data_IF_060062963920
#
_entry.id   IF_060062963920
#
_cell.length_a   1.000
_cell.length_b   1.000
_cell.length_c   1.000
_cell.angle_alpha   90.00
_cell.angle_beta   90.00
_cell.angle_gamma   90.00
#
_symmetry.space_group_name_H-M   'P 1'
#
loop_
_entity.id
_entity.type
_entity.pdbx_description
1 polymer ?
#
# COMPACT_ATOMS: atom_id res chain seq x y z
N UNK A 1 -10.07 -7.33 -0.05
CA UNK A 1 -9.69 -6.44 -0.94
C UNK A 1 -8.18 -6.67 -0.86
N UNK A 2 -7.50 -5.77 -1.54
CA UNK A 2 -6.17 -5.66 -1.68
C UNK A 2 -5.79 -4.23 -2.11
N UNK A 3 -4.13 -4.19 -1.38
CA UNK A 3 -3.84 -2.89 -1.42
C UNK A 3 -2.42 -3.08 -1.55
N UNK A 4 -1.60 -2.56 -2.85
CA UNK A 4 -0.43 -2.26 -3.30
C UNK A 4 0.47 -0.78 -2.33
N UNK A 5 1.32 -1.59 -1.74
CA UNK A 5 2.14 -0.51 -1.31
C UNK A 5 4.19 -0.69 -1.38
N UNK A 6 5.00 0.36 -1.42
CA UNK A 6 6.03 0.30 -1.76
C UNK A 6 6.50 0.51 -0.05
N UNK A 7 8.08 -0.09 0.04
CA UNK A 7 9.19 -0.17 1.28
C UNK A 7 10.42 -0.15 0.48
N UNK A 8 11.36 1.07 0.68
CA UNK A 8 12.64 1.10 0.95
C UNK A 8 12.83 0.95 2.18
N UNK A 9 12.11 0.38 3.13
CA UNK A 9 12.79 -0.13 4.51
C UNK A 9 12.44 -1.51 4.19
N UNK A 10 13.13 -2.42 5.60
CA UNK A 10 13.04 -3.70 5.85
C UNK A 10 11.41 -3.72 6.01
N UNK A 11 11.08 -5.33 5.58
CA UNK A 11 9.69 -5.39 5.47
C UNK A 11 8.92 -5.56 6.99
N UNK A 12 9.51 -6.13 8.03
CA UNK A 12 9.12 -6.26 9.09
C UNK A 12 8.58 -4.62 9.67
N UNK A 13 9.48 -3.34 9.54
CA UNK A 13 9.49 -2.18 9.79
C UNK A 13 8.48 -1.52 9.54
N UNK A 14 7.96 -1.76 7.85
CA UNK A 14 6.65 -1.15 7.02
C UNK A 14 5.80 -1.43 7.74
N UNK A 15 5.44 -3.27 8.21
CA UNK A 15 4.25 -3.84 8.53
C UNK A 15 3.92 -3.88 10.06
N UNK A 16 5.24 -3.19 10.67
CA UNK A 16 4.92 -2.67 12.07
C UNK A 16 4.63 -1.48 11.83
N UNK A 17 4.99 -0.31 10.93
CA UNK A 17 4.53 1.21 11.02
C UNK A 17 3.06 1.17 10.68
N UNK A 18 2.47 -0.23 9.75
CA UNK A 18 0.96 -0.26 9.14
C UNK A 18 0.55 -0.66 10.41
N UNK A 19 0.79 -0.78 11.35
CA UNK A 19 -0.09 -1.61 12.74
C UNK A 19 -0.12 -0.25 13.54
N UNK A 20 1.29 0.07 13.89
CA UNK A 20 1.01 1.68 14.63
C UNK A 20 0.13 2.45 14.02
N UNK A 21 0.25 3.00 12.85
CA UNK A 21 -0.65 3.79 11.85
C UNK A 21 -2.01 3.31 12.27
N UNK A 22 -2.46 2.00 11.95
CA UNK A 22 -3.90 1.35 12.73
C UNK A 22 -4.13 2.08 13.97
N UNK A 23 -3.42 1.68 14.94
CA UNK A 23 -3.55 1.40 16.93
C UNK A 23 -3.69 2.64 16.98
N UNK A 24 -2.90 3.90 16.13
CA UNK A 24 -3.46 5.46 16.22
C UNK A 24 -4.27 6.10 15.53
N UNK A 25 -5.19 5.42 15.06
CA UNK A 25 -6.22 5.74 14.01
C UNK A 25 -5.88 6.65 12.87
N UNK A 26 -4.20 6.91 12.34
CA UNK A 26 -3.92 7.68 11.65
C UNK A 26 -5.27 7.86 10.40
N UNK A 27 -5.56 9.01 9.15
CA UNK A 27 -5.78 8.82 8.17
C UNK A 27 -5.50 8.25 6.99
N UNK A 28 -4.65 7.37 7.18
CA UNK A 28 -4.17 6.58 6.16
C UNK A 28 -5.20 4.99 5.69
N UNK A 29 -5.26 4.59 4.20
CA UNK A 29 -6.23 4.14 3.53
C UNK A 29 -5.77 2.35 4.55
N UNK A 30 -4.77 2.20 5.06
CA UNK A 30 -4.67 0.29 5.53
C UNK A 30 -5.46 0.93 6.83
N UNK A 31 -4.41 1.89 7.36
CA UNK A 31 -5.59 2.59 8.95
C UNK A 31 -6.86 2.33 9.16
N UNK A 32 -7.33 3.45 8.40
CA UNK A 32 -8.75 3.10 7.97
C UNK A 32 -9.41 1.93 7.86
N UNK A 33 -8.88 0.87 6.74
CA UNK A 33 -9.85 -0.23 6.71
C UNK A 33 -9.36 -1.62 7.72
N UNK A 34 -8.44 -1.07 8.30
CA UNK A 34 -8.32 -1.95 9.59
C UNK A 34 -9.40 -1.78 10.54
N UNK A 35 -9.35 -0.45 10.63
CA UNK A 35 -10.11 0.38 11.95
C UNK A 35 -11.51 0.02 11.65
N UNK A 36 -12.17 -0.52 10.36
CA UNK A 36 -13.42 -0.65 10.58
C UNK A 36 -14.02 -2.14 10.70
N UNK A 37 -15.39 -2.01 11.29
CA UNK A 37 -15.59 -3.39 11.51
C UNK A 37 -15.43 -5.02 11.04
N UNK A 38 -15.06 -5.68 11.66
CA UNK A 38 -14.79 -7.03 11.16
C UNK A 38 -13.34 -7.05 10.62
N UNK A 39 -12.93 -6.09 10.47
CA UNK A 39 -11.06 -6.60 9.72
C UNK A 39 -10.19 -6.49 10.73
N UNK A 40 -9.05 -7.05 10.96
CA UNK A 40 -8.13 -7.53 11.57
C UNK A 40 -6.59 -8.02 10.14
N UNK A 41 -5.64 -7.61 10.80
CA UNK A 41 -4.36 -7.95 10.56
C UNK A 41 -4.20 -9.35 10.62
N UNK A 42 -4.47 -10.66 11.60
CA UNK A 42 -4.70 -11.64 11.46
C UNK A 42 -4.82 -12.30 9.98
N UNK A 43 -6.09 -12.16 9.07
CA UNK A 43 -6.43 -12.18 7.79
C UNK A 43 -5.78 -11.96 6.46
N UNK A 44 -4.39 -11.01 7.21
CA UNK A 44 -3.82 -10.41 5.91
C UNK A 44 -2.99 -11.60 6.08
N UNK A 45 -2.70 -11.87 4.22
CA UNK A 45 -1.51 -12.22 3.68
C UNK A 45 -1.09 -11.29 2.87
N UNK A 46 0.50 -11.57 3.01
CA UNK A 46 1.10 -10.45 2.69
C UNK A 46 1.93 -11.21 1.09
N UNK A 47 2.67 -10.28 0.04
CA UNK A 47 2.84 -11.17 -1.48
C UNK A 47 4.07 -10.10 -1.35
N UNK A 48 5.02 -10.55 -1.56
CA UNK A 48 6.34 -9.66 -2.22
C UNK A 48 6.00 -9.89 -3.73
N UNK A 49 5.56 -8.56 -4.50
CA UNK A 49 5.85 -8.97 -5.98
C UNK A 49 6.80 -8.41 -6.82
N UNK A 50 7.73 -7.67 -6.28
CA UNK A 50 9.16 -7.13 -6.80
C UNK A 50 10.34 -6.94 -6.25
N UNK A 51 11.23 -6.93 -6.29
CA UNK A 51 12.67 -6.80 -5.68
C UNK A 51 13.60 -5.97 -6.60
N UNK A 52 14.77 -5.62 -6.18
CA UNK A 52 15.89 -5.40 -6.44
C UNK A 52 15.93 -4.47 -7.37
N UNK A 53 15.49 -2.83 -6.72
CA UNK A 53 14.72 -1.86 -7.38
C UNK A 53 16.09 -1.28 -7.10
N UNK A 54 16.94 -0.41 -8.36
CA UNK A 54 18.43 0.86 -8.25
C UNK A 54 17.76 1.92 -7.60
N UNK A 55 16.33 2.66 -7.96
CA UNK A 55 16.42 4.26 -7.17
C UNK A 55 14.78 3.70 -6.50
N UNK A 56 15.07 5.02 -5.59
CA UNK A 56 13.37 5.10 -5.38
C UNK A 56 12.68 5.09 -6.28
N UNK A 57 12.88 6.00 -7.29
CA UNK A 57 11.56 6.17 -8.56
C UNK A 57 11.26 5.25 -8.65
N UNK A 58 12.51 3.53 -9.70
CA UNK A 58 11.53 3.08 -10.49
C UNK A 58 10.86 2.06 -9.11
N UNK A 59 10.71 2.29 -7.64
CA UNK A 59 10.22 1.22 -6.78
C UNK A 59 9.08 2.30 -7.02
N UNK A 60 8.53 3.99 -6.70
CA UNK A 60 7.61 4.72 -6.67
C UNK A 60 7.14 4.38 -7.73
N UNK A 61 7.52 4.60 -9.19
CA UNK A 61 6.68 4.23 -10.46
C UNK A 61 5.90 2.47 -10.97
N UNK A 62 6.65 1.28 -10.18
CA UNK A 62 6.29 0.22 -10.15
C UNK A 62 5.70 -0.05 -9.15
N UNK A 63 5.30 0.65 -8.00
CA UNK A 63 4.26 0.70 -7.22
C UNK A 63 2.57 1.53 -7.94
N UNK A 64 2.94 2.36 -8.53
CA UNK A 64 2.09 3.18 -9.67
C UNK A 64 1.40 2.08 -10.59
N UNK A 65 2.06 1.51 -11.44
CA UNK A 65 2.18 0.53 -12.46
C UNK A 65 1.09 -0.63 -11.91
N UNK A 66 1.68 -1.40 -10.71
CA UNK A 66 1.21 -2.23 -9.55
C UNK A 66 -0.30 -2.26 -9.06
N UNK A 67 -0.72 -0.81 -8.98
CA UNK A 67 -2.02 -0.35 -8.27
C UNK A 67 -3.03 -0.20 -9.56
N UNK A 68 -2.62 0.70 -10.40
CA UNK A 68 -3.23 0.23 -12.12
C UNK A 68 -3.58 -1.16 -12.43
N UNK A 69 -2.44 -1.90 -12.87
CA UNK A 69 -2.65 -3.20 -13.57
C UNK A 69 -3.59 -4.44 -12.54
N UNK A 70 -3.55 -4.03 -10.74
CA UNK A 70 -4.53 -4.82 -10.12
C UNK A 70 -5.87 -4.15 -9.72
N UNK A 71 -5.41 -3.40 -10.19
CA UNK A 71 -6.89 -2.15 -9.65
C UNK A 71 -7.37 -2.14 -8.34
N UNK A 72 -6.37 -1.79 -7.58
CA UNK A 72 -5.95 -1.71 -6.43
C UNK A 72 -7.06 -0.37 -5.58
N UNK A 73 -7.08 0.41 -6.53
CA UNK A 73 -7.87 1.89 -5.84
C UNK A 73 -9.72 1.98 -5.14
N UNK A 74 -9.57 1.89 -4.24
CA UNK A 74 -11.52 2.15 -3.95
C UNK A 74 -12.12 2.65 -5.05
N UNK A 75 -13.34 1.84 -5.02
CA UNK A 75 -14.59 0.90 -4.48
C UNK A 75 -13.44 -0.59 -4.66
N UNK A 76 -12.44 -0.57 -5.87
CA UNK A 76 -12.22 -2.10 -5.62
C UNK A 76 -11.07 -2.52 -4.98
N UNK A 77 -10.21 -1.95 -4.49
CA UNK A 77 -8.98 -1.94 -3.60
C UNK A 77 -9.17 -1.10 -1.72
N UNK A 78 -7.97 -0.90 -1.87
CA UNK A 78 -7.73 -0.15 -0.24
C UNK A 78 -6.90 1.14 -0.78
N UNK A 79 -5.86 0.86 -2.05
CA UNK A 79 -5.85 2.45 -2.23
C UNK A 79 -6.40 3.65 -2.57
N UNK A 80 -5.58 4.77 -2.05
CA UNK A 80 -6.44 6.50 -2.19
C UNK A 80 -6.07 7.00 -3.48
N UNK A 81 -5.50 6.47 -4.01
CA UNK A 81 -4.50 7.24 -5.25
C UNK A 81 -3.28 6.17 -5.99
N UNK A 82 -3.41 6.85 -7.29
CA UNK A 82 -2.84 6.27 -8.66
C UNK A 82 -1.33 6.00 -8.24
N UNK A 83 -0.88 6.47 -7.18
CA UNK A 83 0.39 6.24 -6.69
C UNK A 83 1.15 7.97 -7.78
N UNK A 84 2.98 8.27 -8.26
CA UNK A 84 3.46 8.94 -8.63
C UNK A 84 3.27 9.23 -9.86
N UNK A 85 2.74 8.57 -10.66
CA UNK A 85 1.95 8.55 -12.29
C UNK A 85 0.71 9.41 -12.24
N UNK A 86 0.45 9.58 -11.55
CA UNK A 86 -0.51 11.29 -11.64
C UNK A 86 0.04 12.00 -11.93
N UNK A 87 1.32 12.92 -11.59
CA UNK A 87 1.80 13.58 -12.08
C UNK A 87 2.15 14.05 -13.44
N UNK A 88 2.31 12.62 -14.09
CA UNK A 88 3.02 12.91 -15.27
C UNK A 88 2.18 12.89 -16.63
N UNK A 89 0.63 13.20 -15.88
CA UNK A 89 -0.45 13.23 -17.00
C UNK A 89 -0.91 14.91 -16.72
N UNK A 90 0.02 15.82 -16.18
CA UNK A 90 -0.58 17.46 -16.30
C UNK A 90 0.24 18.27 -17.66
#
# INVERSE_FOLDING_TARGET
MQYIGETGQQMNNRLTGHRTDTLNKLPKAVSEHFNAPGHSFERMRLYILETGFRSTRDRRDRESFLIHKFKSIHPYGINKSKGTLETLYV
#
